data_IF_288400015951
#
_entry.id   IF_288400015951
#
_cell.length_a   1.000
_cell.length_b   1.000
_cell.length_c   1.000
_cell.angle_alpha   90.00
_cell.angle_beta   90.00
_cell.angle_gamma   90.00
#
_symmetry.space_group_name_H-M   'P 1'
#
loop_
_entity.id
_entity.type
_entity.pdbx_description
1 polymer ?
#
# COMPACT_ATOMS: atom_id res chain seq x y z
N UNK A 1 -6.82 4.78 -19.16
CA UNK A 1 -8.18 5.60 -19.37
C UNK A 1 -9.27 4.69 -19.87
N UNK A 2 -8.92 4.07 -21.11
CA UNK A 2 -9.35 3.13 -22.18
C UNK A 2 -10.36 2.39 -22.06
N UNK A 3 -9.84 1.63 -20.84
CA UNK A 3 -11.37 0.58 -20.13
C UNK A 3 -12.09 1.14 -19.14
N UNK A 4 -12.42 1.90 -18.55
CA UNK A 4 -13.10 2.81 -17.97
C UNK A 4 -14.53 3.26 -19.29
N UNK A 5 -14.24 4.19 -19.80
CA UNK A 5 -14.63 4.50 -21.54
C UNK A 5 -15.72 3.08 -21.77
N UNK A 6 -14.51 2.00 -22.09
CA UNK A 6 -15.26 0.52 -22.56
C UNK A 6 -16.13 -0.36 -20.72
N UNK A 7 -17.25 0.53 -20.11
CA UNK A 7 -17.90 -0.13 -19.27
C UNK A 7 -16.92 -0.77 -17.98
N UNK A 8 -15.71 -1.10 -17.81
CA UNK A 8 -14.78 -1.71 -17.36
C UNK A 8 -15.22 -0.69 -16.36
N UNK A 9 -15.86 -1.44 -15.01
CA UNK A 9 -16.01 -1.05 -13.57
C UNK A 9 -14.86 -1.47 -12.73
N UNK A 10 -14.01 -1.92 -12.88
CA UNK A 10 -13.07 -2.55 -12.10
C UNK A 10 -11.83 -1.44 -11.76
N UNK A 11 -11.67 -0.25 -11.99
CA UNK A 11 -10.98 0.90 -11.45
C UNK A 11 -11.32 1.62 -10.55
N UNK A 12 -11.84 0.60 -9.62
CA UNK A 12 -11.64 1.29 -8.45
C UNK A 12 -10.20 1.97 -7.38
N UNK A 13 -10.31 3.41 -7.94
CA UNK A 13 -9.20 3.97 -7.28
C UNK A 13 -9.44 4.32 -5.77
N UNK A 14 -8.38 4.11 -4.81
CA UNK A 14 -8.45 4.27 -3.13
C UNK A 14 -7.82 5.20 -2.97
N UNK A 15 -7.70 6.18 -1.82
CA UNK A 15 -7.32 7.33 -1.12
C UNK A 15 -6.47 7.30 -0.39
N UNK A 16 -6.79 6.56 0.40
CA UNK A 16 -6.27 6.13 2.13
C UNK A 16 -6.16 4.89 2.31
N UNK A 17 -5.23 4.41 2.95
CA UNK A 17 -5.09 3.50 3.40
C UNK A 17 -6.01 2.17 4.29
N UNK A 18 -7.14 3.12 4.39
CA UNK A 18 -8.51 2.63 5.36
C UNK A 18 -9.41 2.00 3.91
N UNK A 19 -9.27 2.75 3.13
CA UNK A 19 -10.22 2.74 1.41
C UNK A 19 -9.48 1.13 0.95
N UNK A 20 -8.36 0.97 1.33
CA UNK A 20 -7.31 0.10 0.58
C UNK A 20 -7.81 -0.97 1.51
N UNK A 21 -7.74 -1.05 2.49
CA UNK A 21 -7.91 -2.18 4.22
C UNK A 21 -9.49 -3.03 3.80
N UNK A 22 -10.37 -1.83 3.38
CA UNK A 22 -11.62 -2.25 3.38
C UNK A 22 -12.21 -2.89 2.06
N UNK A 23 -10.69 -2.92 1.12
CA UNK A 23 -10.86 -4.20 -0.38
C UNK A 23 -10.80 -5.16 -0.04
N UNK A 24 -9.56 -5.61 1.18
CA UNK A 24 -8.79 -7.04 1.15
C UNK A 24 -9.63 -6.87 2.54
N UNK A 25 -10.99 -8.09 2.67
CA UNK A 25 -11.49 -8.43 4.03
C UNK A 25 -10.66 -9.70 4.55
N UNK A 26 -11.15 -9.67 5.65
CA UNK A 26 -10.22 -10.77 6.69
C UNK A 26 -8.57 -10.63 7.08
N UNK A 27 -8.39 -11.81 6.80
CA UNK A 27 -6.81 -11.75 7.67
C UNK A 27 -5.91 -10.88 6.61
N UNK A 28 -5.85 -10.64 5.26
CA UNK A 28 -4.79 -9.51 4.49
C UNK A 28 -4.98 -8.70 4.80
N UNK A 29 -6.52 -7.99 5.23
CA UNK A 29 -6.79 -6.45 5.73
C UNK A 29 -6.24 -6.01 7.25
N UNK A 30 -6.16 -7.07 8.28
CA UNK A 30 -5.52 -7.52 9.31
C UNK A 30 -4.52 -6.88 9.76
N UNK A 31 -3.56 -7.78 8.35
CA UNK A 31 -1.98 -7.94 8.01
C UNK A 31 -1.34 -6.76 7.80
N UNK A 32 -2.18 -6.79 6.68
CA UNK A 32 -1.55 -5.04 6.26
C UNK A 32 -1.96 -3.44 7.21
N UNK A 33 -2.79 -4.20 7.56
CA UNK A 33 -3.20 -2.71 8.88
C UNK A 33 -1.89 -2.85 9.94
N UNK A 34 -1.08 -4.09 10.28
CA UNK A 34 -0.39 -4.82 11.31
C UNK A 34 0.83 -4.14 10.92
N UNK A 35 1.12 -4.52 9.65
CA UNK A 35 2.83 -4.17 8.75
C UNK A 35 2.64 -2.33 9.09
N UNK A 36 2.15 -1.86 8.73
CA UNK A 36 2.05 -0.26 8.32
C UNK A 36 1.69 0.57 9.87
N UNK A 37 1.16 -0.69 11.10
CA UNK A 37 0.97 0.28 12.46
C UNK A 37 2.26 0.09 12.72
N UNK A 38 3.34 -1.30 12.76
CA UNK A 38 4.41 -1.26 12.93
C UNK A 38 5.63 -0.47 12.27
N UNK A 39 5.13 -0.03 10.99
CA UNK A 39 6.56 0.68 10.18
C UNK A 39 6.12 2.06 11.28
N UNK A 40 5.12 2.21 10.94
CA UNK A 40 4.94 3.99 11.84
C UNK A 40 5.37 4.27 13.22
N UNK A 41 5.53 2.84 13.88
CA UNK A 41 5.92 2.68 15.19
C UNK A 41 7.19 2.76 15.31
N UNK A 42 8.41 2.10 14.34
CA UNK A 42 9.39 2.14 13.66
C UNK A 42 10.35 3.10 13.37
N UNK A 43 9.40 3.97 12.76
CA UNK A 43 10.01 5.18 11.80
C UNK A 43 9.21 6.35 11.46
N UNK A 44 8.95 7.28 12.99
CA UNK A 44 7.83 8.69 13.30
C UNK A 44 7.76 9.51 12.11
N UNK A 45 9.66 9.54 11.51
CA UNK A 45 9.26 9.95 10.34
C UNK A 45 8.76 9.60 8.81
N UNK A 46 8.42 8.27 9.07
CA UNK A 46 7.58 7.53 7.69
C UNK A 46 6.27 8.00 7.32
N UNK A 47 5.96 8.30 6.78
CA UNK A 47 4.52 8.65 5.87
C UNK A 47 4.06 7.21 5.27
N UNK A 48 2.76 7.23 5.63
CA UNK A 48 1.58 6.70 4.58
C UNK A 48 1.42 6.80 3.26
N UNK A 49 1.49 6.25 1.89
CA UNK A 49 0.36 7.53 1.13
C UNK A 49 0.08 6.46 0.26
N UNK A 50 -0.73 6.47 -0.60
CA UNK A 50 -1.20 5.92 -1.44
C UNK A 50 -0.64 5.85 -2.90
N UNK A 51 0.37 5.23 -3.95
CA UNK A 51 0.82 5.66 -4.76
C UNK A 51 0.85 4.21 -6.01
N UNK A 52 0.16 4.45 -7.15
CA UNK A 52 -0.33 3.57 -8.31
C UNK A 52 -1.37 2.87 -7.48
N UNK A 53 -2.59 2.95 -6.80
CA UNK A 53 -3.48 2.97 -6.12
C UNK A 53 -2.97 1.59 -4.75
N UNK A 54 -1.83 1.66 -4.82
CA UNK A 54 -1.34 0.95 -3.26
C UNK A 54 -0.72 1.66 -1.99
N UNK A 55 -0.98 1.04 -1.00
CA UNK A 55 -0.56 1.52 0.34
C UNK A 55 0.84 1.59 0.19
N UNK A 56 1.52 2.50 0.34
CA UNK A 56 3.27 2.62 0.29
C UNK A 56 4.20 3.73 1.26
N UNK A 57 5.21 3.02 2.08
CA UNK A 57 5.45 3.96 3.19
C UNK A 57 6.58 4.41 2.56
N UNK A 58 6.77 6.14 2.83
CA UNK A 58 7.71 6.58 2.30
C UNK A 58 8.27 7.48 3.32
N UNK A 59 9.64 7.83 3.26
CA UNK A 59 10.34 8.62 4.04
C UNK A 59 11.42 9.48 3.23
N UNK A 60 10.76 10.93 3.64
CA UNK A 60 11.18 12.09 2.51
C UNK A 60 10.67 11.79 1.45
N UNK A 61 11.38 11.83 0.44
CA UNK A 61 11.11 11.39 -0.82
C UNK A 61 11.38 10.19 -1.41
N UNK A 62 11.91 9.72 -0.17
CA UNK A 62 12.04 7.96 -1.16
C UNK A 62 10.85 7.17 -0.49
N UNK A 63 10.28 5.83 -1.72
CA UNK A 63 9.65 5.13 -1.52
C UNK A 63 10.24 3.94 -0.53
N UNK A 64 9.82 3.15 0.55
CA UNK A 64 11.04 2.26 1.18
C UNK A 64 10.13 0.87 1.33
N UNK A 65 9.41 0.53 1.17
CA UNK A 65 8.15 -0.41 0.56
C UNK A 65 6.78 -0.01 0.68
N UNK A 66 6.19 -1.28 -0.44
CA UNK A 66 4.83 -1.18 -0.60
C UNK A 66 3.86 -2.57 -0.72
N UNK A 67 3.24 -2.31 0.03
CA UNK A 67 2.19 -3.99 0.08
C UNK A 67 1.14 -4.19 -1.03
N UNK A 68 0.93 -4.86 -1.69
CA UNK A 68 -0.38 -5.32 -3.25
C UNK A 68 -0.99 -6.47 -1.94
N UNK A 69 -2.29 -6.33 -2.52
CA UNK A 69 -2.93 -7.46 -2.08
C UNK A 69 -3.42 -8.48 -3.31
N UNK A 70 -2.98 -9.84 -3.17
CA UNK A 70 -3.60 -10.48 -4.24
C UNK A 70 -4.22 -11.39 -3.56
N UNK A 71 -5.08 -12.69 -4.34
CA UNK A 71 -5.91 -13.16 -3.71
C UNK A 71 -5.74 -14.58 -2.63
N UNK A 72 -4.58 -14.88 -2.72
CA UNK A 72 -3.84 -15.84 -1.94
C UNK A 72 -2.55 -15.86 -1.33
N UNK A 73 -2.08 -14.74 -1.73
CA UNK A 73 -0.89 -13.45 -1.27
C UNK A 73 -0.71 -12.12 -0.95
N UNK A 74 0.31 -11.55 0.48
CA UNK A 74 0.32 -10.03 0.36
C UNK A 74 1.79 -10.29 -0.76
N UNK A 75 1.83 -9.47 -1.69
CA UNK A 75 2.98 -8.65 -2.42
C UNK A 75 4.10 -8.24 -1.57
N UNK A 76 4.76 -8.10 -1.23
CA UNK A 76 5.62 -6.87 -0.83
C UNK A 76 6.87 -6.26 -1.65
N UNK A 77 6.94 -4.88 -1.98
CA UNK A 77 7.67 -4.74 -2.93
C UNK A 77 8.69 -3.34 -1.99
N UNK A 78 10.09 -3.86 -2.33
CA UNK A 78 11.04 -3.14 -1.35
C UNK A 78 11.95 -2.66 -2.65
N UNK A 79 12.43 -0.92 -2.17
CA UNK A 79 12.85 -0.15 -3.59
C UNK A 79 14.17 0.01 -2.54
N UNK A 80 14.25 0.56 -1.62
CA UNK A 80 15.68 1.24 -1.23
C UNK A 80 16.24 0.52 -0.11
N UNK A 81 17.40 -0.63 -0.35
CA UNK A 81 18.43 -0.89 0.66
C UNK A 81 19.32 0.32 1.17
N UNK A 82 19.38 1.41 0.53
CA UNK A 82 20.60 2.51 0.72
C UNK A 82 19.89 3.88 1.59
N UNK A 83 18.75 3.46 2.20
CA UNK A 83 18.16 4.60 2.88
C UNK A 83 18.71 4.27 4.77
N UNK A 84 19.35 3.25 4.87
CA UNK A 84 19.92 3.43 6.09
C UNK A 84 21.46 2.94 6.27
N UNK A 85 21.77 3.92 5.55
CA UNK A 85 23.19 4.10 6.12
C UNK A 85 23.22 5.42 7.07
#
# INVERSE_FOLDING_TARGET
MVMYFRGSKSSRRVSTLAEFIAQCPGERGATIKKIFAVARKSHPDARVVIAWNQPMLKVGDHYIFGVSATKDYLLFGIWNQDVHK
#
